data_IF_879749268116
#
_entry.id   IF_879749268116
#
_cell.length_a   1.000
_cell.length_b   1.000
_cell.length_c   1.000
_cell.angle_alpha   90.00
_cell.angle_beta   90.00
_cell.angle_gamma   90.00
#
_symmetry.space_group_name_H-M   'P 1'
#
loop_
_entity.id
_entity.type
_entity.pdbx_description
1 polymer ?
#
# COMPACT_ATOMS: atom_id res chain seq x y z
N UNK A 1 17.98 -24.89 2.14
CA UNK A 1 17.49 -24.97 3.58
C UNK A 1 15.78 -25.61 3.32
N UNK A 2 15.51 -27.07 4.45
CA UNK A 2 14.47 -26.87 4.25
C UNK A 2 13.59 -26.01 5.19
N UNK A 3 12.34 -26.02 5.08
CA UNK A 3 12.05 -24.67 5.72
C UNK A 3 10.28 -25.64 6.25
N UNK A 4 9.42 -25.18 7.15
CA UNK A 4 8.71 -25.17 7.80
C UNK A 4 7.00 -24.34 6.86
N UNK A 5 6.04 -25.17 6.65
CA UNK A 5 4.55 -24.60 6.19
C UNK A 5 3.83 -24.77 7.29
N UNK A 6 2.92 -23.80 7.62
CA UNK A 6 1.80 -23.73 8.36
C UNK A 6 0.87 -23.91 7.90
N UNK A 7 -0.43 -25.08 8.17
CA UNK A 7 -1.60 -24.66 7.83
C UNK A 7 -2.23 -25.77 9.00
N UNK A 8 -3.82 -24.81 8.69
CA UNK A 8 -4.74 -25.01 9.40
C UNK A 8 -6.11 -25.78 8.70
N UNK A 9 -6.95 -26.66 9.51
CA UNK A 9 -8.09 -27.69 9.21
C UNK A 9 -9.11 -26.58 9.57
N UNK A 10 -9.98 -25.94 8.15
CA UNK A 10 -11.00 -25.15 8.77
C UNK A 10 -12.08 -26.21 8.25
N UNK A 11 -13.31 -26.98 8.85
CA UNK A 11 -14.27 -27.85 8.80
C UNK A 11 -13.69 -29.19 8.16
N UNK A 12 -13.73 -29.43 6.79
CA UNK A 12 -13.40 -30.41 6.11
C UNK A 12 -12.23 -29.51 5.06
N UNK A 13 -11.65 -28.59 5.08
CA UNK A 13 -10.33 -28.09 4.25
C UNK A 13 -9.12 -27.64 4.89
N UNK A 14 -8.29 -28.16 4.34
CA UNK A 14 -6.92 -27.43 5.01
C UNK A 14 -6.01 -26.12 4.21
N UNK A 15 -5.90 -25.37 5.32
CA UNK A 15 -6.03 -23.77 4.28
C UNK A 15 -4.17 -23.73 4.90
N UNK A 16 -3.62 -22.68 3.77
CA UNK A 16 -2.54 -22.68 4.39
C UNK A 16 -2.51 -21.32 5.36
N UNK A 17 -1.37 -20.69 5.67
CA UNK A 17 -1.66 -19.62 7.07
C UNK A 17 0.01 -18.84 6.55
N UNK A 18 -0.92 -17.89 6.29
CA UNK A 18 1.00 -16.86 6.04
C UNK A 18 0.92 -16.07 7.34
N UNK A 19 -0.16 -15.44 7.80
CA UNK A 19 0.16 -14.98 9.60
C UNK A 19 -0.62 -15.50 10.20
N UNK A 20 -0.91 -14.74 11.65
CA UNK A 20 -1.35 -15.26 12.99
C UNK A 20 -2.81 -14.73 12.65
N UNK A 21 -3.24 -13.64 11.77
CA UNK A 21 -4.56 -13.29 11.77
C UNK A 21 -5.19 -14.92 10.64
N UNK A 22 -4.82 -15.37 10.01
CA UNK A 22 -5.45 -16.44 8.69
C UNK A 22 -5.18 -18.04 9.80
N UNK A 23 -4.66 -18.31 11.35
CA UNK A 23 -5.08 -18.88 12.21
C UNK A 23 -6.68 -18.28 12.85
N UNK A 24 -7.80 -19.56 12.06
CA UNK A 24 -8.97 -19.41 12.47
C UNK A 24 -9.33 -19.53 13.86
N UNK A 25 -10.14 -19.31 14.82
CA UNK A 25 -10.93 -19.44 16.19
C UNK A 25 -10.70 -20.70 15.96
N UNK A 26 -9.91 -22.06 16.81
CA UNK A 26 -9.95 -23.10 17.05
C UNK A 26 -11.32 -23.51 18.08
N UNK A 27 -12.29 -23.74 16.91
CA UNK A 27 -14.09 -24.18 17.50
C UNK A 27 -14.34 -25.17 16.65
N UNK A 28 -14.43 -26.01 17.61
CA UNK A 28 -15.83 -26.70 17.40
C UNK A 28 -17.04 -25.67 18.36
N UNK A 29 -18.01 -24.99 17.74
CA UNK A 29 -19.04 -24.47 18.18
C UNK A 29 -18.77 -22.71 19.35
N UNK A 30 -18.90 -22.00 18.23
CA UNK A 30 -18.96 -20.40 18.71
C UNK A 30 -18.71 -19.82 20.29
N UNK A 31 -17.64 -20.44 20.84
CA UNK A 31 -17.34 -20.34 22.29
C UNK A 31 -18.26 -20.91 23.74
N UNK A 32 -18.36 -22.03 23.55
CA UNK A 32 -19.27 -22.68 24.15
C UNK A 32 -19.31 -23.97 24.82
N UNK A 33 -18.24 -24.37 24.87
CA UNK A 33 -17.84 -25.21 24.90
C UNK A 33 -17.62 -25.70 27.02
N UNK A 34 -18.46 -26.24 27.37
CA UNK A 34 -17.86 -26.86 29.11
C UNK A 34 -16.30 -26.58 29.35
N UNK A 35 -16.12 -26.26 30.00
CA UNK A 35 -14.75 -26.40 31.01
C UNK A 35 -13.66 -25.77 30.34
N UNK A 36 -13.87 -24.87 28.86
CA UNK A 36 -13.04 -23.89 28.44
C UNK A 36 -12.76 -22.32 28.64
N UNK A 37 -12.56 -21.25 28.18
CA UNK A 37 -11.91 -19.91 28.90
C UNK A 37 -12.09 -19.22 27.55
N UNK A 38 -12.80 -18.76 27.45
CA UNK A 38 -12.61 -17.84 26.42
C UNK A 38 -12.74 -16.08 26.71
N UNK A 39 -12.12 -15.35 25.20
CA UNK A 39 -12.23 -13.91 26.07
C UNK A 39 -11.95 -13.31 24.59
N UNK A 40 -12.29 -11.86 24.31
CA UNK A 40 -12.13 -11.10 23.64
C UNK A 40 -10.50 -10.32 23.90
N UNK A 41 -9.69 -10.77 22.42
CA UNK A 41 -8.24 -10.26 22.37
C UNK A 41 -8.08 -9.54 21.56
N UNK A 42 -7.62 -8.54 21.08
CA UNK A 42 -7.66 -7.29 20.37
C UNK A 42 -8.73 -7.39 18.66
N UNK A 43 -10.36 -7.70 20.27
CA UNK A 43 -11.16 -7.43 19.31
C UNK A 43 -12.12 -8.98 18.97
N UNK A 44 -11.02 -9.83 18.74
CA UNK A 44 -11.39 -11.17 18.56
C UNK A 44 -11.65 -11.60 19.31
N UNK A 45 -12.36 -13.14 19.32
CA UNK A 45 -13.20 -13.86 20.18
C UNK A 45 -12.37 -15.12 20.38
N UNK A 46 -11.42 -15.18 20.95
CA UNK A 46 -10.59 -16.57 21.51
C UNK A 46 -10.42 -17.27 22.51
N UNK A 47 -10.23 -18.55 22.63
CA UNK A 47 -9.99 -19.63 23.78
C UNK A 47 -8.53 -18.91 24.17
N UNK A 48 -8.94 -18.80 25.72
CA UNK A 48 -7.55 -18.07 26.12
C UNK A 48 -7.57 -19.14 27.48
N UNK A 49 -6.56 -18.64 28.46
CA UNK A 49 -6.14 -18.90 29.59
C UNK A 49 -5.77 -17.85 30.59
N UNK A 50 -6.14 -17.87 31.61
CA UNK A 50 -5.22 -16.69 32.78
C UNK A 50 -4.36 -18.03 33.92
N UNK A 51 -2.81 -17.51 33.19
CA UNK A 51 -2.06 -17.63 34.69
C UNK A 51 -0.57 -16.55 34.90
N UNK A 52 -0.42 -16.69 35.93
CA UNK A 52 0.94 -15.99 36.57
C UNK A 52 0.69 -14.29 36.26
N UNK A 53 -0.52 -14.04 36.20
CA UNK A 53 -0.34 -12.54 35.79
C UNK A 53 -0.93 -12.16 34.06
N UNK A 54 -0.57 -13.11 33.63
CA UNK A 54 -0.87 -13.20 31.62
C UNK A 54 -2.04 -13.83 30.99
N UNK A 55 -2.38 -13.64 29.92
CA UNK A 55 -3.27 -14.11 28.95
C UNK A 55 -2.71 -14.44 28.06
N UNK A 56 -3.20 -15.79 27.53
CA UNK A 56 -2.36 -17.10 26.98
C UNK A 56 -3.54 -16.98 25.55
N UNK A 57 -3.01 -16.85 24.75
CA UNK A 57 -4.43 -17.11 23.79
C UNK A 57 -3.80 -18.68 23.25
N UNK A 58 -4.36 -19.60 22.99
CA UNK A 58 -4.66 -20.96 22.45
C UNK A 58 -5.12 -21.02 21.06
N UNK A 59 -3.90 -21.56 20.19
CA UNK A 59 -4.17 -22.22 18.43
C UNK A 59 -3.51 -23.62 18.57
N UNK A 60 -4.49 -24.24 17.41
CA UNK A 60 -4.22 -25.09 16.85
C UNK A 60 -3.44 -25.09 15.30
N UNK A 61 -2.49 -25.78 15.25
CA UNK A 61 -2.04 -25.52 13.61
C UNK A 61 -1.10 -26.87 13.29
N UNK A 62 -0.97 -27.28 11.74
CA UNK A 62 -0.55 -28.23 11.60
C UNK A 62 1.22 -27.78 10.98
N UNK A 63 2.01 -27.98 11.39
CA UNK A 63 3.44 -28.00 10.65
C UNK A 63 3.97 -28.89 9.55
N UNK A 64 3.96 -28.24 8.48
CA UNK A 64 4.40 -29.10 7.18
C UNK A 64 5.87 -29.22 7.35
N UNK A 65 6.85 -29.88 6.81
CA UNK A 65 8.27 -29.72 6.28
C UNK A 65 8.65 -30.18 5.26
N UNK A 66 9.69 -29.49 4.04
CA UNK A 66 9.99 -30.05 2.74
C UNK A 66 11.21 -31.08 3.01
N UNK A 67 11.69 -31.25 4.57
CA UNK A 67 12.21 -32.63 4.96
C UNK A 67 11.54 -33.88 4.78
N UNK A 68 12.53 -34.73 4.53
CA UNK A 68 12.05 -36.38 5.35
C UNK A 68 12.20 -36.16 6.54
N UNK A 69 11.17 -37.05 7.30
CA UNK A 69 11.30 -36.95 8.60
C UNK A 69 10.39 -36.52 9.29
N UNK A 70 10.20 -36.81 10.75
CA UNK A 70 9.70 -36.24 11.80
C UNK A 70 9.39 -34.86 12.14
N UNK A 71 8.45 -34.42 11.97
CA UNK A 71 8.19 -32.93 11.92
C UNK A 71 8.36 -32.37 13.67
N UNK A 72 9.44 -31.43 13.88
CA UNK A 72 9.43 -31.28 15.15
C UNK A 72 9.34 -29.68 15.43
N UNK A 73 8.26 -29.80 16.46
CA UNK A 73 7.38 -28.43 16.83
C UNK A 73 8.71 -27.93 17.51
N UNK A 74 9.10 -26.39 16.84
CA UNK A 74 9.98 -25.68 17.30
C UNK A 74 9.91 -24.96 18.66
N UNK A 75 10.88 -24.53 19.76
CA UNK A 75 10.41 -23.55 21.01
C UNK A 75 9.48 -22.55 20.34
N UNK A 76 8.16 -21.88 21.26
CA UNK A 76 7.85 -20.52 20.81
C UNK A 76 8.02 -19.42 21.70
N UNK A 77 8.88 -19.73 22.47
CA UNK A 77 9.69 -18.83 23.39
C UNK A 77 11.18 -19.85 23.68
N UNK A 78 11.72 -19.04 24.76
CA UNK A 78 13.01 -19.37 25.17
C UNK A 78 12.62 -19.60 26.61
N UNK A 79 13.68 -20.12 27.19
CA UNK A 79 13.03 -20.11 29.24
C UNK A 79 13.52 -21.62 29.24
N UNK A 80 12.97 -22.33 30.45
CA UNK A 80 13.56 -23.62 31.42
C UNK A 80 11.94 -24.26 30.91
N UNK A 81 12.04 -25.63 30.17
CA UNK A 81 11.37 -26.74 30.33
C UNK A 81 10.89 -26.93 31.61
N UNK A 82 9.39 -27.22 31.49
CA UNK A 82 8.85 -28.16 32.59
C UNK A 82 8.18 -29.21 31.74
N UNK A 83 8.31 -30.16 32.07
CA UNK A 83 7.22 -31.53 31.45
C UNK A 83 6.45 -31.86 32.36
N UNK A 84 5.30 -31.63 32.01
CA UNK A 84 4.06 -32.52 32.80
C UNK A 84 3.83 -33.81 33.01
N UNK A 85 3.98 -34.28 31.79
CA UNK A 85 4.12 -35.96 31.58
C UNK A 85 2.12 -36.25 32.11
N UNK A 86 1.64 -35.52 31.62
CA UNK A 86 -0.10 -35.17 31.70
C UNK A 86 -0.53 -36.12 30.33
N UNK A 87 -2.09 -36.08 30.21
CA UNK A 87 -2.56 -36.94 29.42
C UNK A 87 -2.00 -35.84 27.65
N UNK A 88 -1.55 -35.05 27.35
CA UNK A 88 -1.42 -34.03 26.51
C UNK A 88 0.39 -34.40 26.13
N UNK A 89 0.97 -34.46 27.01
CA UNK A 89 2.43 -34.73 27.55
C UNK A 89 2.52 -33.04 26.97
N UNK A 90 1.70 -32.06 27.98
CA UNK A 90 2.09 -30.57 28.46
C UNK A 90 3.41 -30.39 28.54
N UNK A 91 4.30 -29.37 27.64
CA UNK A 91 5.44 -28.58 28.11
C UNK A 91 5.47 -27.58 28.19
N UNK A 92 5.83 -26.93 29.48
CA UNK A 92 5.42 -25.64 29.84
C UNK A 92 7.07 -24.78 29.72
N UNK A 93 7.16 -23.80 29.44
CA UNK A 93 8.93 -23.03 28.92
C UNK A 93 8.31 -21.58 30.27
N UNK A 94 9.16 -21.71 31.23
CA UNK A 94 9.54 -20.53 32.25
C UNK A 94 10.45 -19.77 32.13
N UNK A 95 10.35 -18.71 32.75
CA UNK A 95 10.97 -17.38 32.45
C UNK A 95 12.57 -17.82 33.48
N UNK A 96 12.56 -18.69 34.39
CA UNK A 96 13.35 -19.29 35.74
C UNK A 96 13.19 -20.70 35.58
N UNK A 97 13.55 -21.55 36.05
CA UNK A 97 13.46 -22.60 36.69
C UNK A 97 12.23 -23.13 37.45
N UNK A 98 11.11 -23.68 36.94
CA UNK A 98 10.24 -24.45 37.48
C UNK A 98 10.64 -24.34 39.32
N UNK A 99 9.18 -23.65 39.74
CA UNK A 99 9.31 -24.25 41.31
C UNK A 99 10.44 -23.01 42.07
N UNK A 100 11.27 -22.15 41.45
CA UNK A 100 12.06 -21.05 41.68
C UNK A 100 10.68 -19.75 42.11
N UNK A 101 10.77 -19.36 43.01
CA UNK A 101 10.34 -17.96 43.77
C UNK A 101 9.79 -16.76 43.00
N UNK A 102 8.75 -17.01 42.34
CA UNK A 102 7.88 -15.68 41.11
C UNK A 102 8.64 -16.27 40.00
N UNK A 103 9.01 -18.08 39.46
CA UNK A 103 8.78 -18.02 38.56
C UNK A 103 7.42 -17.89 37.85
N UNK A 104 7.44 -17.15 36.11
CA UNK A 104 6.32 -17.01 35.29
C UNK A 104 6.43 -18.18 34.36
N UNK A 105 5.07 -18.68 33.92
CA UNK A 105 5.18 -19.19 32.45
C UNK A 105 5.26 -18.17 31.41
N UNK A 106 5.89 -18.63 30.24
CA UNK A 106 6.34 -17.88 29.27
C UNK A 106 5.29 -18.50 27.67
N UNK A 107 4.75 -19.59 27.91
CA UNK A 107 4.44 -20.25 26.78
C UNK A 107 4.42 -21.50 27.37
N UNK A 108 3.30 -22.56 26.68
CA UNK A 108 3.39 -23.81 26.73
C UNK A 108 3.02 -24.61 25.21
N UNK A 109 3.61 -26.11 25.16
CA UNK A 109 3.32 -26.69 23.79
C UNK A 109 2.58 -27.59 24.08
N UNK A 110 1.23 -28.24 23.56
CA UNK A 110 1.00 -29.81 23.66
C UNK A 110 0.94 -30.68 22.82
N UNK A 111 0.50 -31.90 22.88
CA UNK A 111 0.44 -32.99 21.69
C UNK A 111 2.01 -33.99 21.13
N UNK A 112 2.88 -32.88 21.75
CA UNK A 112 3.90 -34.04 21.11
C UNK A 112 3.63 -35.58 21.70
N UNK A 113 4.92 -36.28 20.85
CA UNK A 113 4.79 -37.61 20.88
C UNK A 113 5.63 -37.60 22.14
N UNK A 114 5.29 -38.64 23.18
CA UNK A 114 6.12 -39.00 24.46
C UNK A 114 6.97 -39.32 24.15
N UNK A 115 7.93 -38.83 24.84
CA UNK A 115 9.72 -39.09 24.93
C UNK A 115 10.62 -38.56 23.48
N UNK A 116 9.96 -37.68 22.69
CA UNK A 116 10.22 -37.28 21.64
C UNK A 116 11.05 -36.26 21.92
N UNK A 117 11.03 -35.18 22.76
CA UNK A 117 12.10 -34.26 23.31
C UNK A 117 13.62 -34.80 23.52
N UNK A 118 14.27 -34.22 23.45
CA UNK A 118 15.96 -34.73 23.61
C UNK A 118 16.34 -33.58 25.38
N UNK A 119 15.22 -32.61 25.79
CA UNK A 119 15.87 -31.61 26.69
C UNK A 119 15.47 -32.96 28.21
N UNK A 120 16.17 -32.69 29.14
CA UNK A 120 15.58 -32.94 30.36
C UNK A 120 14.78 -31.85 31.12
N UNK A 121 14.52 -32.24 32.08
CA UNK A 121 13.68 -31.27 33.04
C UNK A 121 14.67 -30.27 33.29
N UNK A 122 14.00 -29.13 33.19
CA UNK A 122 14.63 -27.42 33.87
C UNK A 122 15.48 -26.87 32.87
N UNK A 123 16.08 -28.11 31.69
CA UNK A 123 16.93 -27.27 30.57
C UNK A 123 16.41 -25.89 29.60
N UNK A 124 17.26 -25.35 29.37
CA UNK A 124 17.02 -24.07 28.70
C UNK A 124 16.62 -24.45 27.44
N UNK A 125 15.84 -24.09 27.08
CA UNK A 125 15.79 -24.28 25.34
C UNK A 125 15.45 -22.73 24.72
N UNK A 126 16.16 -22.77 23.76
CA UNK A 126 15.97 -21.25 22.50
C UNK A 126 14.80 -21.15 21.62
N UNK A 127 14.45 -19.94 21.61
CA UNK A 127 13.46 -19.70 20.89
C UNK A 127 14.01 -20.70 19.03
N UNK A 128 12.56 -21.24 18.88
CA UNK A 128 13.11 -21.93 17.45
C UNK A 128 13.72 -22.82 17.45
N UNK A 129 14.40 -23.60 18.30
CA UNK A 129 14.95 -24.83 18.68
C UNK A 129 13.83 -26.15 18.12
N UNK A 130 14.22 -27.26 18.02
CA UNK A 130 13.32 -27.97 18.13
C UNK A 130 13.27 -29.04 19.56
N UNK A 131 11.70 -28.61 19.91
CA UNK A 131 11.40 -29.06 21.53
C UNK A 131 10.95 -30.73 21.36
N UNK A 132 10.78 -31.07 20.38
CA UNK A 132 9.88 -32.76 19.91
C UNK A 132 8.85 -32.74 18.73
N UNK A 133 8.93 -34.13 18.52
CA UNK A 133 8.33 -34.27 17.32
C UNK A 133 6.41 -34.09 17.74
N UNK A 134 6.24 -33.45 16.95
CA UNK A 134 4.60 -33.09 16.50
C UNK A 134 4.00 -34.57 16.60
N UNK A 135 2.77 -34.54 17.17
CA UNK A 135 2.20 -35.82 17.46
C UNK A 135 0.56 -35.30 17.66
N UNK A 136 0.06 -36.61 18.14
CA UNK A 136 -1.51 -37.02 18.84
C UNK A 136 -1.90 -37.21 20.04
N UNK A 137 -0.68 -37.10 21.17
CA UNK A 137 -0.49 -37.61 22.27
C UNK A 137 -2.00 -36.36 23.32
N UNK A 138 -3.00 -37.23 23.91
CA UNK A 138 -3.95 -36.46 24.03
C UNK A 138 -4.07 -35.63 23.03
N UNK A 139 -5.02 -35.71 21.97
CA UNK A 139 -5.80 -35.61 20.40
C UNK A 139 -5.81 -37.25 20.32
N UNK A 140 -6.44 -37.89 20.17
CA UNK A 140 -6.26 -39.14 19.31
C UNK A 140 -7.38 -39.06 18.00
N UNK A 141 -6.15 -38.88 16.40
CA UNK A 141 -6.67 -38.62 15.20
C UNK A 141 -6.42 -37.35 14.51
N UNK A 142 -5.82 -36.69 15.54
CA UNK A 142 -5.41 -35.69 14.83
C UNK A 142 -4.00 -35.05 15.31
N UNK A 143 -2.80 -35.38 14.23
CA UNK A 143 -1.81 -34.61 14.88
C UNK A 143 -1.31 -32.70 14.57
N UNK A 144 -0.86 -32.26 15.05
CA UNK A 144 -1.15 -30.91 15.00
C UNK A 144 -0.46 -30.69 16.41
N UNK A 145 0.09 -28.99 16.31
CA UNK A 145 0.87 -28.47 17.32
C UNK A 145 -0.39 -27.64 17.71
N UNK A 146 -0.44 -28.07 19.41
CA UNK A 146 -1.32 -26.85 20.10
C UNK A 146 -0.47 -25.97 20.76
N UNK A 147 -0.20 -24.94 20.69
CA UNK A 147 0.95 -23.84 21.47
C UNK A 147 -0.20 -22.53 22.03
N UNK A 148 -0.12 -22.67 23.34
CA UNK A 148 -0.32 -21.30 24.10
C UNK A 148 0.49 -20.08 24.19
N UNK A 149 0.13 -18.91 24.17
CA UNK A 149 1.16 -17.78 23.95
C UNK A 149 0.61 -16.38 23.96
N UNK A 150 0.97 -15.00 24.51
CA UNK A 150 0.66 -14.21 24.60
C UNK A 150 0.60 -14.11 23.06
N UNK A 151 -0.34 -12.78 22.80
CA UNK A 151 -0.69 -12.66 21.24
C UNK A 151 0.47 -12.23 20.73
N UNK A 152 1.25 -11.34 21.10
CA UNK A 152 2.20 -10.54 20.61
C UNK A 152 3.80 -11.57 19.92
N UNK A 153 3.73 -12.25 21.39
CA UNK A 153 4.52 -13.70 20.90
C UNK A 153 4.04 -14.40 19.57
N UNK A 154 2.85 -15.27 19.96
CA UNK A 154 2.47 -15.52 18.42
C UNK A 154 2.13 -14.89 17.53
N UNK A 155 2.01 -13.61 17.43
CA UNK A 155 2.37 -13.39 15.86
C UNK A 155 3.49 -13.48 15.66
N UNK A 156 4.75 -13.00 16.21
CA UNK A 156 6.01 -13.35 15.80
C UNK A 156 6.75 -14.90 15.30
N UNK A 157 5.82 -15.59 16.61
CA UNK A 157 5.85 -17.46 15.81
C UNK A 157 6.00 -17.55 15.02
N UNK A 158 4.46 -17.10 14.86
CA UNK A 158 4.01 -17.76 13.00
C UNK A 158 4.71 -16.70 11.67
N UNK A 159 5.11 -15.65 12.04
CA UNK A 159 5.87 -14.86 11.27
C UNK A 159 6.86 -15.39 10.93
N UNK A 160 8.08 -15.87 12.11
CA UNK A 160 9.24 -16.35 11.90
C UNK A 160 9.93 -17.69 11.56
N UNK A 161 8.58 -18.33 11.00
CA UNK A 161 8.03 -19.96 10.85
C UNK A 161 7.63 -19.67 9.48
N UNK A 162 7.25 -18.32 8.99
CA UNK A 162 6.58 -18.71 7.69
C UNK A 162 7.46 -17.90 6.73
N UNK A 163 8.29 -16.67 7.46
CA UNK A 163 9.32 -16.12 6.29
C UNK A 163 10.64 -17.09 6.80
N UNK A 164 10.41 -18.39 6.94
CA UNK A 164 11.70 -18.97 7.19
C UNK A 164 12.94 -18.96 8.34
N UNK A 165 12.99 -17.88 9.54
CA UNK A 165 14.16 -17.37 10.36
C UNK A 165 13.89 -18.89 11.23
N UNK A 166 12.71 -19.06 11.23
CA UNK A 166 12.74 -20.79 12.11
C UNK A 166 12.87 -21.42 11.41
N UNK A 167 13.82 -22.70 11.29
CA UNK A 167 13.62 -23.49 10.38
C UNK A 167 13.74 -25.31 10.93
N UNK A 168 13.49 -26.32 9.81
CA UNK A 168 13.72 -27.26 10.72
C UNK A 168 15.28 -27.90 11.06
N UNK A 169 15.36 -28.80 12.08
CA UNK A 169 16.45 -28.67 12.97
C UNK A 169 17.91 -27.82 12.46
N UNK A 170 17.27 -26.26 12.62
CA UNK A 170 18.07 -25.64 13.37
C UNK A 170 17.76 -24.76 14.21
N UNK A 171 18.74 -24.83 15.02
CA UNK A 171 18.89 -23.36 16.12
C UNK A 171 18.81 -21.86 15.57
N UNK A 172 18.14 -20.86 15.25
CA UNK A 172 18.60 -19.91 14.46
C UNK A 172 20.03 -19.42 15.34
N UNK A 173 20.83 -19.27 14.41
CA UNK A 173 22.39 -18.50 14.60
C UNK A 173 22.36 -17.48 14.84
N UNK A 174 22.17 -17.12 15.82
CA UNK A 174 21.93 -15.58 16.84
C UNK A 174 21.69 -15.50 18.44
N UNK A 175 21.68 -16.84 18.48
CA UNK A 175 21.03 -17.03 20.11
C UNK A 175 21.92 -17.80 20.64
N UNK A 176 23.76 -17.23 20.89
CA UNK A 176 24.03 -17.57 21.58
C UNK A 176 23.48 -17.94 23.56
N UNK A 177 23.91 -18.52 24.59
CA UNK A 177 23.49 -18.56 25.40
C UNK A 177 23.65 -17.90 26.76
N UNK A 178 23.90 -16.10 26.39
CA UNK A 178 23.81 -15.60 27.25
C UNK A 178 22.89 -14.34 27.01
N UNK A 179 21.42 -14.74 26.81
CA UNK A 179 20.38 -13.92 27.31
C UNK A 179 19.39 -14.52 28.04
N UNK A 180 20.00 -14.19 29.52
CA UNK A 180 19.40 -14.24 30.85
C UNK A 180 19.11 -12.93 30.94
N UNK A 181 19.00 -11.95 30.11
CA UNK A 181 18.93 -10.60 29.98
C UNK A 181 17.82 -10.08 29.28
N UNK A 182 17.15 -10.04 29.42
CA UNK A 182 15.92 -9.20 28.20
C UNK A 182 14.67 -10.10 27.90
N UNK A 183 13.86 -9.81 28.79
CA UNK A 183 12.29 -9.64 28.40
C UNK A 183 11.57 -8.21 28.83
N UNK A 184 12.81 -6.97 28.86
CA UNK A 184 13.18 -5.85 28.75
C UNK A 184 13.86 -5.26 27.85
N UNK A 185 14.17 -5.68 26.77
CA UNK A 185 14.75 -5.30 25.36
C UNK A 185 13.79 -4.73 24.50
N UNK A 186 12.88 -5.75 24.58
CA UNK A 186 11.99 -5.63 23.49
C UNK A 186 10.37 -4.80 24.02
N UNK A 187 10.40 -4.62 25.07
CA UNK A 187 9.80 -3.33 26.12
C UNK A 187 10.30 -2.33 26.34
N UNK A 188 9.81 -1.46 25.27
CA UNK A 188 10.50 0.01 25.29
C UNK A 188 9.66 1.05 26.60
N UNK A 189 9.57 1.25 28.21
CA UNK A 189 9.17 1.80 28.63
C UNK A 189 9.80 3.00 29.44
N UNK A 190 9.83 3.72 30.37
CA UNK A 190 10.02 4.75 31.17
C UNK A 190 11.84 4.29 31.34
N UNK A 191 12.74 4.94 31.29
CA UNK A 191 14.44 4.99 31.24
C UNK A 191 14.64 4.34 30.34
N UNK A 192 13.98 3.44 29.20
CA UNK A 192 14.74 2.84 27.71
C UNK A 192 15.36 3.77 27.30
N UNK A 193 16.47 2.98 26.60
CA UNK A 193 17.31 4.35 26.02
C UNK A 193 18.14 3.28 24.96
N UNK A 194 18.40 3.95 23.72
CA UNK A 194 19.60 3.58 22.55
C UNK A 194 18.57 3.36 21.10
N UNK A 195 19.13 2.78 20.23
CA UNK A 195 18.42 2.94 18.65
C UNK A 195 17.05 2.38 19.11
N UNK A 196 16.76 1.22 19.23
CA UNK A 196 15.10 0.76 19.32
C UNK A 196 14.42 1.74 19.81
N UNK A 197 14.65 2.96 20.66
CA UNK A 197 13.93 3.98 21.06
C UNK A 197 13.72 5.68 19.85
N UNK A 198 14.93 5.02 19.39
CA UNK A 198 15.24 6.34 18.42
C UNK A 198 14.29 5.61 17.10
N UNK A 199 14.29 4.47 17.11
CA UNK A 199 13.55 3.89 15.84
C UNK A 199 11.76 3.99 16.19
N UNK A 200 11.55 3.87 17.07
CA UNK A 200 10.39 3.85 17.87
C UNK A 200 9.76 5.16 17.71
N UNK A 201 10.91 6.32 17.96
CA UNK A 201 10.19 7.81 17.60
C UNK A 201 9.90 7.81 16.47
N UNK A 202 10.89 7.79 14.99
CA UNK A 202 10.59 7.91 14.05
C UNK A 202 9.29 6.83 13.26
N UNK A 203 9.46 5.78 13.76
CA UNK A 203 7.76 5.65 13.54
C UNK A 203 6.97 6.38 13.98
N UNK A 204 6.69 6.64 15.41
CA UNK A 204 5.50 7.60 15.75
C UNK A 204 5.41 8.34 15.57
N UNK A 205 6.49 9.51 14.70
CA UNK A 205 6.63 10.47 14.23
C UNK A 205 5.90 10.38 12.83
N UNK A 206 6.36 9.31 11.85
CA UNK A 206 5.91 9.11 10.78
C UNK A 206 4.41 8.54 11.12
N UNK A 207 3.65 8.21 11.70
CA UNK A 207 2.02 7.95 12.26
C UNK A 207 1.63 9.36 12.65
N UNK A 208 2.30 10.66 12.90
CA UNK A 208 2.00 11.94 13.12
C UNK A 208 1.64 12.01 14.46
N UNK A 209 1.91 11.05 15.63
CA UNK A 209 2.36 11.26 16.98
C UNK A 209 3.28 12.01 17.83
N UNK A 210 2.74 12.95 18.52
CA UNK A 210 3.67 13.84 18.96
C UNK A 210 3.52 13.77 20.46
N UNK A 211 4.35 14.63 21.38
CA UNK A 211 3.98 15.07 22.34
C UNK A 211 3.22 16.22 23.01
N UNK A 212 2.93 15.93 24.20
CA UNK A 212 1.21 16.51 24.59
C UNK A 212 1.07 18.11 24.76
N UNK A 213 2.43 19.11 23.71
CA UNK A 213 2.41 19.93 23.28
C UNK A 213 2.51 20.06 21.96
N UNK A 214 1.89 19.34 21.01
CA UNK A 214 2.14 18.52 19.60
C UNK A 214 3.28 18.57 18.68
N UNK A 215 4.60 18.89 19.96
CA UNK A 215 5.74 19.10 19.14
C UNK A 215 6.24 17.81 19.01
N UNK A 216 7.38 17.30 17.76
CA UNK A 216 7.87 16.38 17.35
C UNK A 216 8.66 15.60 18.64
N UNK A 217 8.23 14.36 18.57
CA UNK A 217 9.60 13.71 19.53
C UNK A 217 10.39 14.04 18.88
N UNK A 218 11.63 14.31 20.41
CA UNK A 218 13.20 14.24 20.21
C UNK A 218 13.59 13.27 19.86
N UNK A 219 14.52 12.77 18.64
CA UNK A 219 15.11 11.08 18.98
C UNK A 219 16.40 11.17 19.27
N UNK A 220 16.05 11.52 20.58
CA UNK A 220 17.72 11.80 21.16
C UNK A 220 17.72 9.71 21.96
N UNK A 221 17.07 8.94 21.46
CA UNK A 221 17.06 7.66 22.13
C UNK A 221 16.56 7.78 23.33
N UNK A 222 16.04 8.39 24.17
CA UNK A 222 15.39 8.19 25.49
C UNK A 222 14.21 8.37 25.41
N UNK A 223 13.80 6.88 26.26
CA UNK A 223 12.19 7.00 26.40
C UNK A 223 12.13 8.29 28.05
N UNK A 224 11.79 9.14 27.70
CA UNK A 224 11.15 9.88 28.79
C UNK A 224 9.69 9.64 28.53
N UNK A 225 8.83 11.23 29.58
CA UNK A 225 7.75 11.27 29.49
C UNK A 225 6.81 12.10 28.43
N UNK A 226 7.66 12.08 27.40
CA UNK A 226 7.00 12.74 26.09
C UNK A 226 6.61 11.75 25.36
N UNK A 227 7.78 10.41 25.18
CA UNK A 227 7.58 9.40 24.38
C UNK A 227 6.57 8.22 25.30
N UNK A 228 6.44 8.44 26.40
CA UNK A 228 5.34 7.47 26.91
C UNK A 228 3.65 8.33 26.33
N UNK A 229 4.10 9.29 26.83
CA UNK A 229 2.26 10.07 26.03
C UNK A 229 2.36 9.82 24.62
N UNK A 230 2.91 9.87 24.11
CA UNK A 230 3.16 9.74 22.17
C UNK A 230 2.97 7.75 22.25
N UNK A 231 3.47 7.35 22.93
CA UNK A 231 3.03 5.60 22.68
C UNK A 231 1.46 5.65 23.71
N UNK A 232 1.16 6.14 24.34
CA UNK A 232 -0.11 6.25 25.17
C UNK A 232 -1.17 6.28 23.99
N UNK A 233 -0.96 7.46 23.55
CA UNK A 233 -1.81 8.12 22.13
C UNK A 233 -2.15 7.08 21.22
N UNK A 234 -1.07 6.44 20.76
CA UNK A 234 -0.86 5.32 19.93
C UNK A 234 -1.74 4.68 20.15
N UNK A 235 -1.48 3.65 21.59
CA UNK A 235 -2.17 2.76 21.60
C UNK A 235 -3.95 2.62 21.84
N UNK A 236 -3.99 4.29 22.70
CA UNK A 236 -5.43 5.24 22.52
C UNK A 236 -6.03 4.64 21.09
N UNK A 237 -5.43 5.11 19.65
CA UNK A 237 -6.33 5.16 18.49
C UNK A 237 -6.29 4.28 17.66
N UNK A 238 -5.02 3.19 18.33
CA UNK A 238 -5.38 1.48 17.86
C UNK A 238 -6.15 0.55 18.71
N UNK A 239 -6.61 1.22 20.02
CA UNK A 239 -7.23 0.30 20.76
C UNK A 239 -6.70 -0.64 21.32
N UNK A 240 -5.44 -0.69 21.50
CA UNK A 240 -4.73 -1.55 22.06
C UNK A 240 -4.79 -0.95 23.87
N UNK A 241 -3.95 -1.70 24.81
CA UNK A 241 -3.70 -1.92 26.29
C UNK A 241 -3.15 -0.15 26.68
N UNK A 242 -3.53 0.73 26.79
CA UNK A 242 -2.98 2.35 27.29
C UNK A 242 -1.68 1.99 28.09
N UNK A 243 -0.86 1.67 28.33
CA UNK A 243 0.03 1.16 29.50
C UNK A 243 1.60 2.43 29.26
N UNK A 244 1.71 2.78 28.19
CA UNK A 244 2.93 3.64 27.79
C UNK A 244 4.06 3.07 27.42
N UNK A 245 3.49 1.55 26.91
CA UNK A 245 5.22 0.68 26.86
C UNK A 245 4.93 0.43 25.33
N UNK A 246 6.12 0.69 24.41
CA UNK A 246 5.99 -0.22 23.36
C UNK A 246 6.48 -1.86 23.41
N UNK A 247 5.56 -2.53 23.75
CA UNK A 247 6.18 -3.94 23.54
C UNK A 247 5.80 -4.52 22.43
N UNK A 248 5.40 -5.73 22.21
CA UNK A 248 5.38 -6.28 20.29
C UNK A 248 3.99 -5.95 20.08
N UNK A 249 3.21 -6.00 21.41
CA UNK A 249 1.45 -5.53 20.22
C UNK A 249 1.80 -4.45 20.36
N UNK A 250 2.60 -3.32 20.86
CA UNK A 250 2.20 -1.60 20.00
C UNK A 250 3.35 -1.52 19.14
N UNK A 251 4.09 -2.57 18.86
CA UNK A 251 5.21 -2.71 17.88
C UNK A 251 4.86 -3.33 16.58
N UNK A 252 3.62 -4.97 16.34
CA UNK A 252 3.13 -5.02 15.74
C UNK A 252 1.69 -4.09 15.13
N UNK A 253 1.37 -3.41 15.94
CA UNK A 253 0.30 -2.00 15.41
C UNK A 253 0.93 -1.28 14.70
N UNK A 254 1.97 -0.82 15.27
CA UNK A 254 2.57 0.23 14.66
C UNK A 254 3.34 -0.03 13.48
N UNK A 255 4.00 -1.18 13.41
CA UNK A 255 4.66 -1.66 11.63
C UNK A 255 3.07 -1.75 10.72
N UNK A 256 2.04 -2.33 11.43
CA UNK A 256 0.97 -2.60 10.44
C UNK A 256 -0.07 -1.08 9.89
N UNK A 257 0.00 -0.10 11.01
CA UNK A 257 -0.16 1.49 10.88
C UNK A 257 0.52 1.95 9.88
N UNK A 258 2.27 2.24 9.68
CA UNK A 258 3.05 2.31 8.50
C UNK A 258 2.70 1.95 7.81
N UNK A 259 2.21 0.39 7.27
CA UNK A 259 2.24 -0.56 6.19
C UNK A 259 1.29 -0.05 5.57
N UNK A 260 -0.05 0.36 6.44
CA UNK A 260 -1.44 0.80 5.22
C UNK A 260 -0.87 2.36 5.36
N UNK A 261 -0.73 3.59 6.29
CA UNK A 261 -0.20 4.62 5.99
C UNK A 261 0.95 4.43 4.64
N UNK A 262 1.79 3.75 4.24
CA UNK A 262 2.90 3.56 2.76
C UNK A 262 1.28 3.47 1.50
N UNK A 263 0.53 2.28 1.90
CA UNK A 263 -0.25 1.89 0.84
C UNK A 263 -0.89 2.76 0.30
N UNK A 264 -1.51 3.92 1.65
CA UNK A 264 -2.18 4.77 1.33
C UNK A 264 -1.67 5.86 0.14
N UNK A 265 -0.78 6.36 0.83
CA UNK A 265 0.21 7.51 -0.36
C UNK A 265 0.83 6.30 -1.25
N UNK A 266 1.25 5.63 -1.97
CA UNK A 266 1.41 4.72 -2.48
C UNK A 266 0.59 4.98 -3.86
N UNK A 267 -0.68 4.83 -3.18
CA UNK A 267 -2.21 4.59 -3.94
C UNK A 267 -2.46 5.96 -4.44
N UNK A 268 -2.30 7.02 -4.01
CA UNK A 268 -2.48 8.41 -4.19
C UNK A 268 -0.92 8.86 -5.15
N UNK A 269 -0.24 7.96 -5.14
CA UNK A 269 0.80 8.33 -5.93
C UNK A 269 0.78 7.82 -7.86
N UNK A 270 0.24 6.63 -7.63
CA UNK A 270 -0.74 6.30 -8.91
C UNK A 270 -1.17 6.72 -9.05
N UNK A 271 -2.34 7.18 -8.48
CA UNK A 271 -3.41 8.04 -9.05
C UNK A 271 -3.32 9.44 -9.62
N UNK A 272 -1.91 9.77 -9.04
CA UNK A 272 -1.33 11.31 -9.55
C UNK A 272 -0.91 10.70 -10.77
N UNK A 273 -0.01 9.56 -10.74
CA UNK A 273 0.66 9.62 -12.62
C UNK A 273 -0.62 8.95 -13.04
N UNK A 274 -1.73 8.63 -13.32
CA UNK A 274 -3.32 8.56 -13.85
C UNK A 274 -3.43 6.70 -14.00
N UNK A 275 -2.41 6.04 -13.25
CA UNK A 275 -2.46 4.69 -12.85
C UNK A 275 -3.99 4.54 -12.76
N UNK A 276 -4.70 3.14 -12.86
CA UNK A 276 -5.89 2.94 -12.27
C UNK A 276 -6.10 1.25 -12.29
N UNK A 277 -6.81 0.77 -11.77
CA UNK A 277 -7.16 -0.37 -11.33
C UNK A 277 -7.62 -1.45 -12.50
N UNK A 278 -7.81 -2.40 -12.67
CA UNK A 278 -7.83 -3.69 -13.38
C UNK A 278 -9.64 -3.39 -14.48
N UNK A 279 -10.31 -2.15 -13.81
CA UNK A 279 -11.52 -1.63 -14.66
C UNK A 279 -11.31 -0.55 -15.55
N UNK A 280 -9.64 -0.27 -15.23
CA UNK A 280 -10.07 1.75 -15.38
C UNK A 280 -10.52 2.93 -14.73
N UNK A 281 -10.51 2.20 -13.37
CA UNK A 281 -11.09 3.14 -12.48
C UNK A 281 -9.62 3.74 -11.52
N UNK A 282 -9.98 5.00 -11.05
CA UNK A 282 -8.57 5.33 -10.16
C UNK A 282 -8.56 4.63 -9.08
N UNK A 283 -7.77 3.88 -8.12
CA UNK A 283 -7.47 3.88 -7.02
C UNK A 283 -8.29 4.19 -5.49
N UNK A 284 -8.77 3.55 -5.04
CA UNK A 284 -9.38 3.80 -3.77
C UNK A 284 -8.09 4.04 -3.21
N UNK A 285 -7.81 5.21 -2.11
CA UNK A 285 -6.97 5.43 -1.42
C UNK A 285 -7.34 4.93 0.18
N UNK A 286 -7.16 3.78 0.37
CA UNK A 286 -7.88 3.12 1.60
C UNK A 286 -6.44 2.38 2.62
N UNK A 287 -5.23 2.38 2.18
CA UNK A 287 -4.23 1.87 2.89
C UNK A 287 -4.36 0.30 2.40
N UNK A 288 -4.85 -0.25 1.72
CA UNK A 288 -5.14 -1.70 1.26
C UNK A 288 -4.46 -2.11 0.40
N UNK A 289 -3.52 -3.07 0.33
CA UNK A 289 -2.26 -3.39 -0.76
C UNK A 289 -3.57 -4.95 -1.60
N UNK A 290 -4.86 -4.31 -2.56
CA UNK A 290 -5.05 -5.40 -2.92
C UNK A 290 -5.10 -5.70 -3.79
N UNK A 291 -5.57 -6.68 -4.67
CA UNK A 291 -5.25 -6.70 -5.90
C UNK A 291 -5.45 -5.51 -7.29
N UNK A 292 -6.64 -4.51 -7.07
CA UNK A 292 -6.44 -3.18 -7.57
C UNK A 292 -5.11 -2.94 -7.23
N UNK A 293 -4.56 -2.72 -6.25
CA UNK A 293 -2.97 -1.81 -5.93
C UNK A 293 -1.87 -2.61 -6.61
N UNK A 294 -1.73 -3.71 -6.36
CA UNK A 294 -0.87 -4.61 -7.37
C UNK A 294 -1.18 -4.61 -8.67
N UNK A 295 -2.11 -4.01 -9.69
CA UNK A 295 -2.08 -4.13 -10.82
C UNK A 295 -1.98 -3.25 -11.54
N UNK A 296 -2.40 -2.02 -10.39
CA UNK A 296 -1.36 -0.76 -10.75
C UNK A 296 -0.24 -0.71 -10.90
N UNK A 297 0.43 -1.18 -9.46
CA UNK A 297 1.94 -1.62 -9.60
C UNK A 297 2.59 -2.15 -10.51
N UNK A 298 1.87 -3.44 -11.13
CA UNK A 298 2.69 -4.26 -12.18
C UNK A 298 2.43 -3.27 -13.54
N UNK A 299 1.31 -2.06 -13.46
CA UNK A 299 1.45 -1.40 -14.92
C UNK A 299 2.61 -0.53 -14.74
N UNK A 300 2.60 0.41 -13.37
CA UNK A 300 3.54 1.25 -13.83
C UNK A 300 5.24 0.71 -13.91
N UNK A 301 5.39 -0.82 -13.03
CA UNK A 301 6.25 -1.40 -13.61
C UNK A 301 6.91 -1.84 -14.88
N UNK A 302 5.89 -2.02 -15.64
CA UNK A 302 5.98 -2.67 -16.94
C UNK A 302 5.89 -1.07 -18.08
N UNK A 303 5.29 -0.19 -17.78
CA UNK A 303 5.83 1.04 -18.41
C UNK A 303 6.66 1.47 -17.78
N UNK A 304 7.90 1.42 -16.89
CA UNK A 304 9.19 2.04 -16.49
C UNK A 304 10.05 0.59 -16.65
N UNK A 305 9.79 -0.34 -17.59
CA UNK A 305 10.47 -1.42 -18.10
C UNK A 305 11.34 -1.23 -16.08
N UNK A 306 10.38 -1.96 -15.15
CA UNK A 306 11.33 -2.70 -14.49
C UNK A 306 11.11 -4.26 -14.39
N UNK A 307 11.19 -5.01 -13.06
CA UNK A 307 10.67 -6.68 -12.99
C UNK A 307 9.09 -6.09 -12.55
N UNK A 308 8.35 -7.07 -13.21
CA UNK A 308 7.01 -6.65 -13.07
C UNK A 308 6.78 -8.24 -12.29
N UNK A 309 6.31 -7.35 -10.47
CA UNK A 309 6.26 -8.33 -9.48
C UNK A 309 5.32 -8.00 -8.48
N UNK A 310 4.77 -7.01 -8.63
CA UNK A 310 3.55 -6.16 -8.22
C UNK A 310 4.08 -6.12 -6.89
N UNK A 311 5.45 -6.16 -6.62
CA UNK A 311 5.92 -5.46 -5.42
C UNK A 311 6.80 -4.16 -5.45
N UNK A 312 6.62 -3.06 -4.44
CA UNK A 312 7.10 -2.08 -4.14
C UNK A 312 8.50 -2.20 -3.46
N UNK A 313 9.57 -2.42 -3.93
CA UNK A 313 10.90 -2.71 -3.74
C UNK A 313 11.65 -1.12 -3.98
N UNK A 314 13.26 -1.41 -3.44
CA UNK A 314 13.83 -0.16 -3.68
C UNK A 314 13.89 0.64 -5.42
N UNK A 315 14.02 -0.17 -6.36
CA UNK A 315 14.08 0.08 -7.72
C UNK A 315 12.75 0.35 -7.96
N UNK A 316 11.38 0.31 -7.56
CA UNK A 316 9.97 0.47 -7.60
C UNK A 316 9.85 1.71 -7.09
N UNK A 317 9.93 1.97 -5.98
CA UNK A 317 10.02 3.48 -5.15
C UNK A 317 11.51 4.90 -5.97
N UNK A 318 12.04 4.37 -6.05
CA UNK A 318 12.95 5.04 -7.28
C UNK A 318 12.53 5.24 -7.88
N UNK A 319 11.77 4.37 -9.12
CA UNK A 319 11.23 5.14 -10.29
C UNK A 319 9.86 5.82 -9.90
N UNK A 320 9.12 5.55 -8.89
CA UNK A 320 8.04 6.71 -8.66
C UNK A 320 8.23 7.53 -8.47
N UNK A 321 9.39 8.04 -7.18
CA UNK A 321 9.61 9.40 -6.88
C UNK A 321 10.20 9.97 -8.56
N UNK A 322 11.22 9.59 -8.72
CA UNK A 322 11.48 10.24 -10.39
C UNK A 322 9.83 11.01 -11.67
N UNK A 323 9.01 9.67 -11.77
CA UNK A 323 7.99 9.87 -12.27
C UNK A 323 6.85 10.89 -11.15
N UNK A 324 6.91 10.97 -10.37
CA UNK A 324 6.28 12.39 -9.55
C UNK A 324 6.82 13.53 -9.80
N UNK A 325 7.98 13.53 -9.39
CA UNK A 325 8.81 14.32 -10.11
C UNK A 325 8.90 14.92 -11.64
N UNK A 326 8.94 14.67 -12.25
CA UNK A 326 8.81 14.65 -13.92
C UNK A 326 6.93 15.05 -14.19
N UNK A 327 6.36 14.39 -13.72
CA UNK A 327 4.68 14.79 -13.44
C UNK A 327 4.95 16.33 -12.83
N UNK A 328 5.18 16.59 -11.91
CA UNK A 328 5.29 17.97 -11.55
C UNK A 328 6.15 18.99 -11.95
N UNK A 329 7.02 18.59 -12.91
CA UNK A 329 7.84 19.22 -13.79
C UNK A 329 6.84 19.74 -14.85
N UNK A 330 6.15 19.04 -15.31
CA UNK A 330 5.66 19.33 -16.88
C UNK A 330 3.85 19.84 -16.01
N UNK A 331 3.42 19.15 -15.08
CA UNK A 331 2.22 19.91 -14.72
C UNK A 331 2.72 21.71 -14.10
N UNK A 332 4.18 22.00 -13.83
CA UNK A 332 4.46 23.27 -14.04
C UNK A 332 4.58 23.99 -14.90
N UNK A 333 4.90 23.39 -15.96
CA UNK A 333 5.04 24.18 -17.72
C UNK A 333 4.08 23.74 -18.36
N UNK A 334 2.49 23.19 -17.86
CA UNK A 334 1.48 23.05 -18.44
C UNK A 334 0.15 23.91 -17.50
N UNK A 335 0.43 23.85 -16.42
CA UNK A 335 -0.59 24.02 -15.94
C UNK A 335 -0.71 25.84 -14.50
N UNK A 336 0.29 26.36 -14.65
CA UNK A 336 -0.02 27.58 -14.05
C UNK A 336 0.29 29.22 -14.21
N UNK A 337 0.74 28.95 -15.96
CA UNK A 337 1.80 30.02 -16.60
C UNK A 337 0.98 30.65 -17.62
N UNK A 338 -0.19 32.34 -17.37
CA UNK A 338 -0.99 32.94 -18.06
C UNK A 338 -0.76 32.27 -19.50
N UNK A 339 -1.11 33.16 -20.35
CA UNK A 339 -1.04 32.74 -21.80
C UNK A 339 -0.17 34.09 -22.20
N UNK A 340 0.11 35.09 -21.42
CA UNK A 340 0.89 35.92 -21.32
C UNK A 340 2.26 35.95 -21.02
N UNK A 341 2.71 35.11 -19.82
CA UNK A 341 4.01 34.03 -19.73
C UNK A 341 4.61 33.24 -20.91
N UNK A 342 5.46 34.06 -20.92
CA UNK A 342 6.80 33.52 -22.33
C UNK A 342 6.95 32.28 -21.90
N UNK A 343 6.50 31.56 -20.68
CA UNK A 343 7.39 29.91 -20.98
C UNK A 343 5.65 29.18 -21.22
N UNK A 344 4.54 29.82 -21.35
CA UNK A 344 3.37 29.07 -21.64
C UNK A 344 3.67 28.59 -23.09
N UNK A 345 2.85 27.28 -23.62
CA UNK A 345 3.95 26.63 -24.98
C UNK A 345 2.42 27.49 -25.99
N UNK A 346 1.31 27.87 -25.76
CA UNK A 346 0.44 28.97 -26.53
C UNK A 346 1.00 30.42 -26.42
N UNK A 347 1.91 30.55 -25.68
CA UNK A 347 2.42 31.86 -25.52
C UNK A 347 2.47 32.76 -27.07
N UNK A 348 3.79 32.07 -27.70
CA UNK A 348 4.00 32.40 -29.25
C UNK A 348 1.92 32.21 -30.15
N UNK A 349 0.81 31.90 -30.08
CA UNK A 349 -0.02 31.80 -30.22
C UNK A 349 -0.89 32.99 -30.13
N UNK A 350 -0.41 33.62 -28.41
CA UNK A 350 -1.09 34.78 -27.72
C UNK A 350 -0.49 36.29 -28.39
N UNK A 351 0.29 36.34 -28.06
CA UNK A 351 1.57 37.30 -28.53
C UNK A 351 0.87 37.64 -30.10
N UNK A 352 0.79 37.13 -31.29
CA UNK A 352 0.57 37.09 -32.28
C UNK A 352 -1.09 37.37 -32.32
N UNK A 353 -2.14 37.14 -32.16
CA UNK A 353 -3.66 37.84 -31.35
C UNK A 353 -3.22 38.91 -30.58
N UNK A 354 -2.52 38.98 -29.48
CA UNK A 354 -2.04 40.20 -29.12
C UNK A 354 -1.73 41.81 -30.01
N UNK A 355 -0.87 41.34 -31.09
CA UNK A 355 -0.42 42.15 -31.79
C UNK A 355 -1.70 42.44 -32.55
N UNK A 356 -2.54 41.54 -33.43
CA UNK A 356 -3.65 41.98 -34.11
C UNK A 356 -4.52 42.97 -33.61
N UNK A 357 -4.68 42.44 -32.29
CA UNK A 357 -5.93 43.50 -31.38
C UNK A 357 -5.20 44.93 -31.42
N UNK A 358 -3.45 44.85 -31.15
CA UNK A 358 -2.76 46.40 -30.70
C UNK A 358 -3.27 46.80 -32.02
N UNK A 359 -2.55 46.43 -33.18
CA UNK A 359 -3.58 47.35 -34.59
C UNK A 359 -4.60 47.28 -34.55
N UNK A 360 -5.90 46.60 -34.25
CA UNK A 360 -7.18 47.40 -33.78
C UNK A 360 -7.66 48.54 -33.35
N UNK A 361 -6.93 48.58 -32.00
CA UNK A 361 -7.12 49.46 -31.07
C UNK A 361 -6.11 50.40 -31.75
N UNK A 362 -5.31 50.69 -32.41
CA UNK A 362 -4.16 51.86 -32.97
C UNK A 362 -4.97 52.36 -34.10
N UNK A 363 -5.78 51.47 -34.74
CA UNK A 363 -7.33 52.16 -36.38
C UNK A 363 -8.55 52.56 -35.54
N UNK A 364 -8.65 52.39 -34.42
CA UNK A 364 -9.77 53.19 -33.64
C UNK A 364 -9.58 54.61 -33.01
N UNK A 365 -7.70 54.51 -32.89
CA UNK A 365 -7.87 55.95 -31.93
C UNK A 365 -7.63 55.29 -30.44
N UNK A 366 -7.25 54.52 -29.92
CA UNK A 366 -7.59 54.04 -28.22
C UNK A 366 -6.53 53.22 -27.70
N UNK A 367 -5.89 53.66 -26.76
CA UNK A 367 -4.68 53.01 -26.10
C UNK A 367 -4.87 51.72 -25.80
N UNK A 368 -3.91 50.53 -26.21
CA UNK A 368 -4.05 49.59 -25.90
C UNK A 368 -3.89 49.01 -24.63
N UNK A 369 -4.81 48.20 -23.16
CA UNK A 369 -5.26 48.40 -22.49
C UNK A 369 -5.69 46.68 -21.62
N UNK A 370 -6.72 46.44 -20.42
CA UNK A 370 -6.81 45.21 -20.18
C UNK A 370 -7.76 44.54 -21.00
N UNK A 371 -8.96 44.84 -22.05
CA UNK A 371 -9.40 45.21 -23.18
C UNK A 371 -9.20 44.09 -23.78
N UNK A 372 -7.41 45.03 -24.36
CA UNK A 372 -6.60 44.67 -25.50
C UNK A 372 -6.39 43.63 -25.15
N UNK A 373 -5.69 42.69 -24.15
CA UNK A 373 -5.37 41.69 -23.23
C UNK A 373 -6.46 40.44 -23.46
N UNK A 374 -7.55 40.81 -22.50
CA UNK A 374 -8.46 39.99 -22.54
C UNK A 374 -8.67 39.38 -23.94
N UNK A 375 -8.99 39.90 -24.71
CA UNK A 375 -9.67 40.04 -26.17
C UNK A 375 -8.41 38.77 -26.78
N UNK A 376 -7.30 39.59 -27.14
CA UNK A 376 -6.33 38.75 -27.28
C UNK A 376 -6.13 36.81 -26.82
N UNK A 377 -6.53 37.13 -25.17
CA UNK A 377 -6.36 35.68 -24.40
C UNK A 377 -6.97 35.06 -24.98
N UNK A 378 -8.63 35.60 -25.50
CA UNK A 378 -9.70 34.74 -25.77
C UNK A 378 -9.68 33.91 -26.97
N UNK A 379 -8.58 34.92 -28.12
CA UNK A 379 -8.90 34.59 -29.71
C UNK A 379 -7.92 32.94 -29.15
N UNK A 380 -6.72 32.50 -28.41
CA UNK A 380 -6.27 31.56 -28.65
C UNK A 380 -6.91 29.99 -28.56
N UNK A 381 -8.06 30.00 -27.35
CA UNK A 381 -8.58 28.64 -27.54
C UNK A 381 -9.54 28.52 -28.27
N UNK A 382 -9.99 29.61 -29.00
CA UNK A 382 -10.87 29.78 -29.91
C UNK A 382 -10.01 29.27 -31.53
N UNK A 383 -9.27 29.71 -31.53
CA UNK A 383 -8.01 29.91 -32.84
C UNK A 383 -7.57 28.11 -32.77
N UNK A 384 -7.45 27.52 -31.65
CA UNK A 384 -6.94 26.24 -31.36
C UNK A 384 -8.45 24.92 -31.78
N UNK A 385 -9.52 25.55 -31.14
CA UNK A 385 -10.63 24.63 -31.12
C UNK A 385 -10.80 24.64 -32.72
N UNK A 386 -10.87 25.71 -33.89
CA UNK A 386 -10.88 25.27 -34.88
C UNK A 386 -9.56 24.92 -35.58
N UNK A 387 -8.58 24.68 -35.25
CA UNK A 387 -7.63 24.08 -35.97
C UNK A 387 -6.78 24.94 -36.16
N UNK A 388 -6.34 26.17 -35.87
CA UNK A 388 -5.90 27.21 -36.36
C UNK A 388 -4.43 26.87 -35.60
N UNK A 389 -3.11 27.06 -35.96
CA UNK A 389 -1.73 26.60 -35.62
C UNK A 389 -1.29 28.37 -35.39
N UNK A 390 -1.51 28.70 -36.27
CA UNK A 390 -0.96 30.35 -36.07
C UNK A 390 -2.24 31.58 -36.51
N UNK A 391 -2.17 32.55 -35.85
CA UNK A 391 -3.09 33.93 -36.31
C UNK A 391 -2.16 34.79 -37.38
N UNK A 392 -2.85 34.91 -38.46
CA UNK A 392 -2.49 35.69 -39.22
C UNK A 392 -3.45 37.40 -39.10
N UNK A 393 -4.81 37.19 -38.57
CA UNK A 393 -5.32 38.32 -38.92
C UNK A 393 -6.38 37.72 -38.00
N UNK A 394 -6.87 39.27 -36.93
CA UNK A 394 -7.89 39.57 -36.22
C UNK A 394 -8.87 40.75 -36.48
N UNK A 395 -10.21 40.48 -36.92
CA UNK A 395 -10.94 41.33 -37.12
C UNK A 395 -12.12 41.94 -36.52
N UNK A 396 -13.05 42.62 -36.29
CA UNK A 396 -14.49 43.20 -35.72
C UNK A 396 -15.42 42.93 -36.96
N UNK A 397 -16.61 42.79 -36.82
CA UNK A 397 -17.95 42.93 -37.05
C UNK A 397 -18.32 44.49 -37.31
N UNK A 398 -18.95 44.91 -38.31
CA UNK A 398 -19.10 45.77 -38.43
C UNK A 398 -19.95 46.94 -37.31
N UNK A 399 -20.55 45.69 -36.95
CA UNK A 399 -21.50 45.93 -35.46
C UNK A 399 -20.71 46.12 -34.44
N UNK A 400 -19.07 45.64 -34.23
CA UNK A 400 -18.33 45.39 -33.15
C UNK A 400 -18.87 43.54 -32.72
N UNK A 401 -20.34 43.34 -32.47
CA UNK A 401 -20.46 42.29 -31.67
C UNK A 401 -20.00 41.12 -31.85
N UNK A 402 -18.71 40.65 -32.90
CA UNK A 402 -18.15 39.86 -33.42
C UNK A 402 -16.91 40.04 -33.38
N UNK A 403 -16.07 39.18 -33.22
CA UNK A 403 -14.17 38.94 -33.44
C UNK A 403 -13.98 37.85 -34.63
N UNK A 404 -13.25 38.00 -35.52
CA UNK A 404 -13.23 36.80 -36.46
C UNK A 404 -11.45 36.87 -36.28
N UNK A 405 -10.74 35.31 -35.77
CA UNK A 405 -9.77 35.04 -36.38
C UNK A 405 -9.07 34.19 -37.35
N UNK A 406 -8.12 34.66 -37.79
CA UNK A 406 -8.02 33.60 -39.25
C UNK A 406 -6.38 33.41 -39.75
N UNK A 407 -6.55 32.71 -40.12
CA UNK A 407 -5.33 31.72 -40.61
C UNK A 407 -5.64 32.08 -42.09
N UNK A 408 -4.42 32.62 -42.75
CA UNK A 408 -4.15 32.86 -44.18
C UNK A 408 -3.89 31.40 -45.21
N UNK A 409 -3.88 30.16 -45.30
CA UNK A 409 -3.18 29.24 -45.72
C UNK A 409 -3.40 29.33 -47.73
N UNK A 410 -2.83 29.95 -48.19
CA UNK A 410 -3.83 29.88 -50.13
C UNK A 410 -3.40 28.51 -50.24
N UNK A 411 -4.83 27.83 -50.61
CA UNK A 411 -5.66 28.65 -51.47
C UNK A 411 -6.69 28.86 -50.28
N UNK A 412 -6.61 28.10 -48.93
CA UNK A 412 -7.27 28.05 -47.76
C UNK A 412 -7.65 28.67 -46.66
N UNK A 413 -8.13 29.47 -46.71
CA UNK A 413 -8.58 30.51 -45.67
C UNK A 413 -9.10 29.64 -44.56
N UNK A 414 -8.89 29.89 -43.05
CA UNK A 414 -9.14 29.19 -41.96
C UNK A 414 -9.79 30.60 -40.96
N UNK A 415 -10.78 30.28 -40.27
CA UNK A 415 -11.82 31.26 -39.63
C UNK A 415 -12.46 30.84 -38.57
N UNK A 416 -12.04 31.48 -37.16
CA UNK A 416 -12.57 31.15 -35.92
C UNK A 416 -13.66 32.35 -35.27
N UNK A 417 -14.55 32.37 -35.09
CA UNK A 417 -15.53 33.40 -34.13
C UNK A 417 -15.58 33.54 -32.78
N UNK A 418 -15.60 34.25 -32.27
CA UNK A 418 -15.92 34.61 -30.95
C UNK A 418 -16.77 36.10 -30.60
N UNK A 419 -17.53 36.05 -29.46
CA UNK A 419 -18.53 37.18 -29.14
C UNK A 419 -17.42 38.15 -28.29
N UNK A 420 -17.04 39.39 -29.18
CA UNK A 420 -16.54 40.25 -29.00
C UNK A 420 -16.68 40.87 -27.27
N UNK A 421 -17.95 40.55 -26.72
CA UNK A 421 -18.25 41.47 -25.51
C UNK A 421 -17.83 39.96 -24.29
N UNK A 422 -17.80 38.76 -24.94
CA UNK A 422 -17.52 37.54 -23.74
C UNK A 422 -16.10 37.60 -24.02
N UNK A 423 -15.68 37.88 -24.94
CA UNK A 423 -13.92 38.21 -24.99
C UNK A 423 -13.05 39.11 -23.90
N UNK A 424 -13.81 40.47 -24.16
CA UNK A 424 -13.28 41.51 -23.19
C UNK A 424 -13.75 41.37 -21.56
N UNK A 425 -14.48 40.38 -21.48
CA UNK A 425 -15.26 40.01 -20.14
C UNK A 425 -14.18 39.48 -19.46
N UNK A 426 -13.71 38.28 -20.44
CA UNK A 426 -13.43 36.90 -20.08
C UNK A 426 -11.71 37.32 -19.39
N UNK A 427 -11.34 36.89 -17.93
CA UNK A 427 -9.98 37.18 -17.43
C UNK A 427 -8.93 36.46 -18.57
N UNK A 428 -7.83 36.45 -18.22
CA UNK A 428 -6.75 35.80 -18.78
C UNK A 428 -6.37 34.91 -18.27
N UNK A 429 -6.38 33.99 -17.08
CA UNK A 429 -6.77 33.23 -16.71
C UNK A 429 -7.88 32.53 -17.04
N UNK A 430 -8.95 32.36 -17.32
CA UNK A 430 -9.90 31.81 -17.97
C UNK A 430 -9.56 31.22 -19.07
N UNK A 431 -8.93 32.40 -20.10
CA UNK A 431 -8.86 31.83 -21.60
C UNK A 431 -7.54 30.86 -21.64
N UNK A 432 -6.16 31.11 -20.50
CA UNK A 432 -5.21 30.31 -20.14
C UNK A 432 -6.09 28.85 -20.04
N UNK A 433 -6.86 28.84 -18.89
CA UNK A 433 -7.53 27.70 -18.32
C UNK A 433 -8.25 26.97 -19.96
N UNK A 434 -8.90 27.78 -20.60
CA UNK A 434 -9.24 27.08 -21.80
C UNK A 434 -8.55 26.70 -23.12
N UNK A 435 -7.32 27.34 -23.44
CA UNK A 435 -6.52 27.38 -23.83
C UNK A 435 -5.73 26.00 -24.15
N UNK A 436 -5.87 25.01 -22.74
CA UNK A 436 -5.52 23.89 -21.97
C UNK A 436 -6.17 22.81 -22.46
N UNK A 437 -7.24 22.96 -22.37
CA UNK A 437 -8.07 22.31 -22.99
C UNK A 437 -8.64 22.21 -24.06
N UNK A 438 -8.24 22.31 -24.87
CA UNK A 438 -8.28 22.14 -26.42
C UNK A 438 -6.87 21.91 -26.58
N UNK A 439 -6.85 20.44 -26.81
CA UNK A 439 -6.22 19.39 -27.60
C UNK A 439 -5.87 19.23 -28.99
N UNK A 440 -5.14 19.17 -29.24
CA UNK A 440 -4.24 19.82 -30.74
C UNK A 440 -4.40 18.37 -31.27
N UNK A 441 -4.51 17.87 -32.34
CA UNK A 441 -4.97 16.43 -32.58
C UNK A 441 -3.18 16.48 -33.13
N UNK A 442 -2.55 16.02 -32.32
CA UNK A 442 -1.38 15.42 -32.82
C UNK A 442 -1.35 14.66 -34.44
N UNK A 443 -0.02 15.27 -34.57
CA UNK A 443 0.32 14.46 -36.41
C UNK A 443 0.41 13.00 -35.70
N UNK A 444 -0.54 11.87 -36.27
CA UNK A 444 -0.10 10.67 -36.44
C UNK A 444 0.36 10.76 -37.84
N UNK A 445 2.04 10.06 -37.86
CA UNK A 445 2.31 9.84 -39.09
C UNK A 445 1.18 8.78 -40.18
N UNK A 446 1.36 9.06 -41.14
CA UNK A 446 0.57 8.19 -42.49
C UNK A 446 1.00 6.60 -42.46
N UNK A 447 0.19 5.79 -41.45
CA UNK A 447 0.68 4.47 -41.74
C UNK A 447 -0.24 4.27 -43.32
N UNK A 448 0.65 2.96 -44.32
CA UNK A 448 0.41 2.86 -45.28
C UNK A 448 -0.93 2.68 -45.50
N UNK A 449 -1.19 2.63 -47.03
CA UNK A 449 -3.12 3.12 -47.59
C UNK A 449 -2.94 1.78 -47.52
N UNK A 450 -4.21 1.40 -46.61
CA UNK A 450 -5.72 0.41 -47.27
C UNK A 450 -6.21 0.73 -48.56
N UNK A 451 -5.78 0.01 -49.52
CA UNK A 451 -6.27 0.08 -51.03
C UNK A 451 -7.69 -0.29 -50.64
N UNK A 452 -8.57 0.76 -50.52
CA UNK A 452 -10.31 0.48 -50.82
C UNK A 452 -10.74 0.28 -52.15
N UNK A 453 -10.60 -0.80 -52.82
CA UNK A 453 -10.43 -1.12 -54.33
C UNK A 453 -12.15 -1.24 -54.25
N UNK A 454 -12.83 -0.32 -55.38
CA UNK A 454 -14.00 -0.12 -55.76
C UNK A 454 -14.23 -1.00 -56.42
N UNK A 455 -15.58 -1.74 -55.60
CA UNK A 455 -16.60 -2.74 -56.24
C UNK A 455 -16.42 -2.98 -57.63
N UNK A 456 -16.63 -3.55 -59.21
CA UNK A 456 -17.40 -3.33 -60.26
C UNK A 456 -18.47 -3.46 -60.33
N UNK A 457 -19.63 -3.12 -61.58
CA UNK A 457 -20.85 -3.62 -61.36
C UNK A 457 -21.11 -4.68 -61.62
N UNK A 458 -22.05 -5.09 -61.45
CA UNK A 458 -22.56 -6.34 -61.81
C UNK A 458 -24.19 -6.02 -62.78
N UNK A 459 -24.09 -6.30 -64.19
CA UNK A 459 -24.53 -6.54 -64.91
C UNK A 459 -25.81 -8.01 -64.92
N UNK A 460 -26.63 -7.59 -64.73
CA UNK A 460 -27.39 -8.92 -64.67
C UNK A 460 -27.38 -9.66 -65.36
N UNK A 461 -27.85 -11.19 -65.38
CA UNK A 461 -28.32 -12.64 -66.64
C UNK A 461 -29.27 -12.83 -65.94
N UNK A 462 -30.57 -12.52 -66.49
CA UNK A 462 -31.94 -13.19 -65.72
C UNK A 462 -31.31 -14.83 -67.09
N UNK A 463 -32.51 -16.47 -66.12
CA UNK A 463 -32.92 -17.45 -66.88
C UNK A 463 -31.87 -18.37 -67.12
N UNK A 464 -32.30 -19.64 -67.01
CA UNK A 464 -33.82 -20.17 -66.59
C UNK A 464 -33.37 -22.07 -66.69
N UNK A 465 -33.76 -22.60 -65.29
CA UNK A 465 -33.83 -23.67 -66.10
C UNK A 465 -35.08 -24.58 -65.45
N UNK A 466 -36.24 -24.73 -66.46
CA UNK A 466 -37.25 -25.86 -65.85
C UNK A 466 -37.10 -27.03 -65.79
N UNK A 467 -37.56 -27.69 -64.69
CA UNK A 467 -37.94 -28.94 -64.37
C UNK A 467 -36.96 -29.80 -64.68
N UNK A 468 -37.67 -31.03 -63.96
CA UNK A 468 -38.05 -32.52 -63.73
C UNK A 468 -37.58 -32.92 -62.63
N UNK A 469 -38.18 -33.91 -61.86
CA UNK A 469 -39.78 -34.25 -61.63
C UNK A 469 -39.86 -34.74 -60.00
#
# INVERSE_FOLDING_TARGET
MSRYTITESVGSRVLPVHSYEDLHKHHPSAGRQPNREYGTIHGEFEEIRHADGRTFVKKDFILSQDARGPVEIPAPVSGYAHFLHDDYNTVQIYDKPYGTPGAKREGQVLHMVRGSSSFAEGAHVSYGQPLGEMGQTGSPGSIHAHVELEVGQFQRYICDINDGTIRPGAVPRGGSADQSVSVDRDLLGDGSRGAAVVELHKHLATLGYTDAQGQPLTSDGAFGPATQQAVEAFQRDHRLTVDGKAGALTDAAIEQALARQGASRLQAELNTLGYKDARGQALQVDGDFGSNTRFAVEAFQRDHQLTVDGKVGPQTQGALERALRDHAAQKATTGGTLLSDPHNPDHALYEQALAQVKHIDEAMGRPSDEHTQRLAAAAVPVAKAHGLTRIDGIALSGDGSRTFVTQNDSPMKRIAELSTAQAVATPIEQSSEAARHVQTPTTQSPSPSRNTQLPPPLQGQASGTTLVA
#
